data_IF_582744478078
#
_entry.id   IF_582744478078
#
_cell.length_a   1.000
_cell.length_b   1.000
_cell.length_c   1.000
_cell.angle_alpha   90.00
_cell.angle_beta   90.00
_cell.angle_gamma   90.00
#
_symmetry.space_group_name_H-M   'P 1'
#
loop_
_entity.id
_entity.type
_entity.pdbx_description
1 polymer ?
#
# COMPACT_ATOMS: atom_id res chain seq x y z
N UNK A 1 13.13 -10.58 8.02
CA UNK A 1 14.82 -10.48 8.22
C UNK A 1 14.38 -9.94 9.15
N UNK A 2 14.00 -9.10 10.07
CA UNK A 2 14.28 -8.62 11.49
C UNK A 2 13.79 -9.40 12.60
N UNK A 3 12.58 -10.35 12.48
CA UNK A 3 12.28 -11.64 13.03
C UNK A 3 13.28 -13.07 12.93
N UNK A 4 13.86 -13.23 11.70
CA UNK A 4 15.12 -14.31 11.44
C UNK A 4 16.15 -13.53 12.22
N UNK A 5 16.60 -12.67 11.89
CA UNK A 5 18.05 -11.93 13.40
C UNK A 5 17.36 -12.25 14.50
N UNK A 6 16.02 -11.89 15.20
CA UNK A 6 15.77 -12.32 16.71
C UNK A 6 16.17 -13.86 17.04
N UNK A 7 15.66 -14.90 15.93
CA UNK A 7 15.70 -16.46 15.86
C UNK A 7 17.18 -16.37 16.48
N UNK A 8 18.24 -16.38 15.07
CA UNK A 8 19.66 -15.90 15.41
C UNK A 8 20.81 -15.71 16.39
N UNK A 9 20.08 -14.42 17.19
CA UNK A 9 20.09 -13.95 18.68
C UNK A 9 20.37 -14.81 19.31
N UNK A 10 19.04 -16.02 19.79
CA UNK A 10 18.22 -16.56 20.50
C UNK A 10 18.44 -17.82 20.96
N UNK A 11 19.38 -18.48 19.31
CA UNK A 11 20.06 -19.57 19.07
C UNK A 11 21.33 -19.45 19.56
N UNK A 12 22.08 -18.05 19.17
CA UNK A 12 23.67 -17.80 20.03
C UNK A 12 23.75 -17.39 20.89
N UNK A 13 22.66 -17.03 21.64
CA UNK A 13 22.55 -16.91 23.32
C UNK A 13 22.56 -18.26 24.23
N UNK A 14 21.72 -18.92 23.24
CA UNK A 14 21.50 -20.58 23.97
C UNK A 14 22.68 -21.34 23.54
N UNK A 15 23.51 -20.97 22.79
CA UNK A 15 24.76 -22.05 22.51
C UNK A 15 25.86 -21.23 23.82
N UNK A 16 25.82 -20.22 24.18
CA UNK A 16 26.92 -19.11 24.96
C UNK A 16 26.29 -19.77 26.19
N UNK A 17 25.54 -20.27 26.69
CA UNK A 17 25.37 -20.41 28.08
C UNK A 17 26.02 -21.38 29.21
N UNK A 18 26.66 -21.34 30.10
CA UNK A 18 27.44 -21.90 31.14
C UNK A 18 26.54 -23.47 31.46
N UNK A 19 25.43 -24.04 31.08
CA UNK A 19 25.03 -25.39 30.98
C UNK A 19 24.12 -25.53 29.71
N UNK A 20 25.00 -25.04 28.34
CA UNK A 20 23.45 -25.44 27.28
C UNK A 20 23.61 -26.92 27.41
N UNK A 21 22.11 -27.46 26.66
CA UNK A 21 21.89 -28.35 26.29
C UNK A 21 22.68 -29.06 24.78
N UNK A 22 22.41 -30.34 24.83
CA UNK A 22 22.40 -30.76 23.04
C UNK A 22 21.95 -30.63 22.33
N UNK A 23 20.37 -30.09 22.30
CA UNK A 23 19.78 -28.88 21.07
C UNK A 23 20.07 -27.92 21.51
N UNK A 24 20.65 -27.04 22.33
CA UNK A 24 21.30 -25.38 22.32
C UNK A 24 22.12 -25.41 21.36
N UNK A 25 23.02 -26.32 21.76
CA UNK A 25 24.61 -26.88 20.79
C UNK A 25 24.24 -27.31 19.45
N UNK A 26 22.98 -28.17 19.23
CA UNK A 26 22.79 -28.68 17.82
C UNK A 26 21.22 -27.45 17.51
N UNK A 27 21.08 -26.82 17.15
CA UNK A 27 19.66 -25.96 17.25
C UNK A 27 19.45 -26.10 16.09
N UNK A 28 18.19 -26.28 15.49
CA UNK A 28 17.70 -26.23 14.05
C UNK A 28 17.90 -25.00 13.97
N UNK A 29 18.04 -24.46 12.48
CA UNK A 29 18.88 -23.55 12.01
C UNK A 29 17.72 -23.10 10.43
N UNK A 30 17.12 -24.23 10.05
CA UNK A 30 16.37 -24.42 9.03
C UNK A 30 15.69 -23.09 8.52
N UNK A 31 14.90 -21.72 9.34
CA UNK A 31 14.04 -21.07 9.22
C UNK A 31 15.11 -19.72 9.38
N UNK A 32 16.58 -19.77 9.91
CA UNK A 32 17.68 -18.60 9.55
C UNK A 32 18.17 -19.32 8.11
N UNK A 33 18.05 -19.66 7.45
CA UNK A 33 19.00 -20.81 6.42
C UNK A 33 18.19 -20.31 5.20
N UNK A 34 17.16 -19.91 5.44
CA UNK A 34 15.64 -20.22 4.22
C UNK A 34 16.27 -19.09 3.32
N UNK A 35 16.55 -19.36 2.00
CA UNK A 35 17.11 -18.79 1.09
C UNK A 35 16.16 -17.57 0.71
N UNK A 36 15.36 -17.57 0.96
CA UNK A 36 14.17 -16.32 0.35
C UNK A 36 14.77 -15.16 1.63
N UNK A 37 15.13 -15.28 2.30
CA UNK A 37 16.02 -14.12 3.41
C UNK A 37 17.80 -13.41 3.07
N UNK A 38 18.05 -14.95 2.63
CA UNK A 38 19.21 -14.17 1.75
C UNK A 38 19.16 -13.71 0.69
N UNK A 39 18.26 -13.88 -0.10
CA UNK A 39 18.21 -13.31 -1.43
C UNK A 39 17.78 -11.56 -0.57
N UNK A 40 16.43 -10.92 -0.07
CA UNK A 40 16.68 -10.08 0.15
C UNK A 40 18.09 -9.16 1.09
N UNK A 41 18.56 -10.02 1.81
CA UNK A 41 20.26 -9.22 2.06
C UNK A 41 21.09 -9.27 1.32
N UNK A 42 21.05 -10.13 0.56
CA UNK A 42 22.26 -9.85 -0.17
C UNK A 42 21.54 -8.80 -1.51
N UNK A 43 20.25 -8.38 -1.61
CA UNK A 43 20.30 -7.81 -2.87
C UNK A 43 20.83 -6.41 -2.60
N UNK A 44 21.74 -5.86 -3.84
CA UNK A 44 22.49 -4.84 -3.40
C UNK A 44 21.64 -3.79 -3.58
N UNK A 45 20.80 -3.37 -4.48
CA UNK A 45 19.73 -2.33 -4.75
C UNK A 45 18.77 -2.13 -3.63
N UNK A 46 18.31 -3.37 -2.80
CA UNK A 46 17.17 -3.04 -1.19
C UNK A 46 18.20 -2.60 -0.33
N UNK A 47 19.30 -3.00 -0.35
CA UNK A 47 20.45 -2.79 0.72
C UNK A 47 20.55 -1.59 0.84
N UNK A 48 21.02 -0.75 -0.78
CA UNK A 48 21.23 0.42 -0.73
C UNK A 48 20.57 1.24 -0.68
N UNK A 49 19.10 1.12 -0.83
CA UNK A 49 17.58 1.71 -0.20
C UNK A 49 17.35 1.83 1.16
N UNK A 50 17.86 0.38 1.87
CA UNK A 50 17.53 0.48 3.12
C UNK A 50 18.58 1.68 4.41
N UNK A 51 19.57 1.65 3.65
CA UNK A 51 20.71 2.09 4.54
C UNK A 51 20.88 3.57 4.00
N UNK A 52 20.77 4.20 2.81
CA UNK A 52 20.39 5.34 2.59
C UNK A 52 19.18 6.00 3.09
N UNK A 53 18.54 5.53 3.56
CA UNK A 53 16.72 5.99 4.17
C UNK A 53 16.80 5.67 5.53
N UNK A 54 18.01 5.10 5.87
CA UNK A 54 18.25 4.63 7.30
C UNK A 54 16.93 4.02 8.00
N UNK A 55 16.44 2.84 7.05
CA UNK A 55 15.44 2.16 7.45
C UNK A 55 15.65 1.34 8.45
N UNK A 56 14.99 1.17 9.69
CA UNK A 56 15.55 0.33 10.58
C UNK A 56 14.06 0.07 11.82
N UNK A 57 14.98 -1.37 12.32
CA UNK A 57 13.24 -2.31 13.38
C UNK A 57 14.36 -1.88 14.83
N UNK A 58 14.86 -1.03 14.81
CA UNK A 58 16.15 -0.94 16.16
C UNK A 58 15.35 -0.23 17.28
N UNK A 59 14.15 0.67 17.01
CA UNK A 59 13.33 1.28 18.10
C UNK A 59 12.17 0.76 18.60
N UNK A 60 12.08 -0.37 18.14
CA UNK A 60 10.77 -1.40 17.84
C UNK A 60 11.38 -2.78 17.84
N UNK A 61 11.89 -3.19 18.96
CA UNK A 61 12.40 -3.83 19.07
C UNK A 61 11.16 -5.23 19.91
N UNK A 62 10.77 -4.48 20.63
CA UNK A 62 9.25 -5.53 21.54
C UNK A 62 8.34 -5.69 20.76
N UNK A 63 8.18 -4.94 19.20
CA UNK A 63 7.27 -5.95 18.20
C UNK A 63 8.15 -6.63 17.35
N UNK A 64 9.62 -6.55 17.43
CA UNK A 64 10.20 -7.74 16.91
C UNK A 64 10.15 -9.30 17.87
N UNK A 65 10.31 -8.76 19.13
CA UNK A 65 10.42 -9.88 20.09
C UNK A 65 8.62 -10.51 19.68
N UNK A 66 7.82 -9.85 20.00
CA UNK A 66 6.59 -10.29 19.97
C UNK A 66 6.24 -11.66 18.56
N UNK A 67 6.20 -10.55 18.03
CA UNK A 67 6.06 -11.72 15.96
C UNK A 67 7.05 -12.90 16.52
N UNK A 68 8.03 -12.74 17.03
CA UNK A 68 8.98 -13.88 17.10
C UNK A 68 8.47 -14.82 17.77
N UNK A 69 7.80 -14.46 19.30
CA UNK A 69 6.98 -15.28 20.07
C UNK A 69 5.87 -16.28 19.26
N UNK A 70 5.24 -15.23 18.22
CA UNK A 70 4.02 -15.64 17.86
C UNK A 70 4.68 -16.66 17.19
N UNK A 71 5.70 -16.50 16.26
CA UNK A 71 6.47 -17.39 15.32
C UNK A 71 6.54 -19.00 15.89
N UNK A 72 7.08 -18.76 17.04
CA UNK A 72 7.85 -20.13 17.58
C UNK A 72 6.28 -20.96 18.07
N UNK A 73 5.54 -20.34 18.42
CA UNK A 73 4.12 -21.28 19.29
C UNK A 73 3.33 -21.18 17.74
N UNK A 74 3.73 -21.04 16.26
CA UNK A 74 2.87 -20.72 15.47
C UNK A 74 2.84 -22.03 14.71
N UNK A 75 1.95 -23.23 14.82
CA UNK A 75 1.69 -25.00 13.79
C UNK A 75 2.55 -24.73 12.80
N UNK A 76 2.44 -23.74 11.74
CA UNK A 76 3.16 -24.09 10.10
C UNK A 76 4.56 -23.35 10.33
N UNK A 77 5.37 -22.94 11.30
CA UNK A 77 6.58 -22.72 11.68
C UNK A 77 6.83 -24.00 12.03
N UNK A 78 6.61 -24.69 13.21
CA UNK A 78 6.72 -26.19 13.70
C UNK A 78 6.92 -27.25 12.37
N UNK A 79 5.88 -27.14 12.06
CA UNK A 79 5.77 -27.78 10.46
C UNK A 79 6.99 -27.73 9.39
N UNK A 80 7.26 -26.75 9.09
CA UNK A 80 8.06 -26.25 8.72
C UNK A 80 9.64 -26.60 9.15
N UNK A 81 9.93 -26.54 10.46
CA UNK A 81 10.93 -26.74 11.21
C UNK A 81 11.36 -28.10 10.60
N UNK A 82 10.23 -29.46 10.57
CA UNK A 82 10.22 -30.26 10.76
C UNK A 82 10.46 -31.12 9.31
N UNK A 83 10.55 -30.25 8.36
CA UNK A 83 10.42 -30.93 6.65
C UNK A 83 11.82 -31.65 6.35
N UNK A 84 11.82 -32.07 5.82
CA UNK A 84 12.50 -33.44 5.04
C UNK A 84 13.28 -32.05 4.13
N UNK A 85 13.96 -31.69 3.98
CA UNK A 85 14.73 -30.94 2.13
C UNK A 85 13.50 -29.99 1.64
N UNK A 86 13.16 -29.37 2.23
CA UNK A 86 12.01 -27.89 1.52
C UNK A 86 13.10 -27.67 0.56
N UNK A 87 11.98 -27.43 -0.44
CA UNK A 87 12.14 -27.13 -2.17
C UNK A 87 12.12 -25.26 -1.83
N UNK A 88 13.10 -24.80 -2.94
CA UNK A 88 13.05 -22.88 -2.49
C UNK A 88 11.00 -22.47 -2.42
N UNK A 89 10.41 -23.15 -3.30
CA UNK A 89 9.23 -22.66 -3.15
C UNK A 89 8.35 -23.37 -1.72
N UNK A 90 8.58 -24.25 -1.02
CA UNK A 90 8.12 -24.36 0.52
C UNK A 90 9.17 -23.50 1.47
N UNK A 91 10.39 -22.96 1.29
CA UNK A 91 11.23 -21.70 1.74
C UNK A 91 10.32 -20.48 1.56
N UNK A 92 9.22 -20.24 0.58
CA UNK A 92 8.92 -18.85 0.20
C UNK A 92 7.45 -18.91 0.82
N UNK A 93 6.90 -20.46 0.67
CA UNK A 93 5.44 -20.16 1.21
C UNK A 93 5.55 -19.92 2.54
N UNK A 94 6.92 -20.59 3.45
CA UNK A 94 6.28 -20.05 4.76
C UNK A 94 7.04 -18.75 5.38
N UNK A 95 7.47 -17.94 4.06
CA UNK A 95 7.40 -16.23 4.31
C UNK A 95 6.42 -16.05 3.54
N UNK A 96 5.97 -16.27 2.84
CA UNK A 96 4.51 -15.39 2.45
C UNK A 96 3.51 -15.84 3.72
N UNK A 97 3.17 -17.17 4.33
CA UNK A 97 1.96 -17.26 5.12
C UNK A 97 2.84 -16.44 6.54
N UNK A 98 3.67 -16.45 6.94
CA UNK A 98 4.02 -15.72 8.23
C UNK A 98 3.74 -14.28 7.62
N UNK A 99 3.87 -13.77 6.63
CA UNK A 99 3.90 -12.57 6.02
C UNK A 99 2.13 -11.89 6.42
N UNK A 100 1.57 -13.22 5.30
CA UNK A 100 0.37 -12.68 5.63
C UNK A 100 -0.64 -13.29 6.77
N UNK A 101 -0.26 -13.64 7.09
CA UNK A 101 -1.13 -14.70 8.42
C UNK A 101 -0.82 -14.53 9.73
N UNK A 102 0.42 -13.84 10.07
CA UNK A 102 0.97 -13.89 11.31
C UNK A 102 1.26 -12.10 11.60
N UNK A 103 1.98 -11.68 10.73
CA UNK A 103 2.19 -10.12 10.59
C UNK A 103 1.10 -9.02 10.40
N UNK A 104 0.57 -9.02 9.46
CA UNK A 104 -0.41 -8.06 8.74
C UNK A 104 -1.72 -8.74 8.92
N UNK A 105 -2.25 -9.56 9.46
CA UNK A 105 -3.16 -9.43 10.28
C UNK A 105 -3.50 -9.09 11.78
N UNK A 106 -1.90 -8.33 12.46
CA UNK A 106 -2.35 -8.42 13.96
C UNK A 106 -2.09 -6.88 14.02
N UNK A 107 -3.02 -6.27 15.16
CA UNK A 107 -3.21 -4.91 15.15
C UNK A 107 -2.05 -4.11 15.84
N UNK A 108 -1.16 -5.17 16.48
CA UNK A 108 0.42 -4.59 16.67
C UNK A 108 1.05 -3.96 15.87
N UNK A 109 1.30 -4.95 14.27
CA UNK A 109 2.03 -4.13 13.43
C UNK A 109 1.39 -3.09 12.95
N UNK A 110 -0.42 -2.72 12.77
CA UNK A 110 -0.59 -1.69 12.70
C UNK A 110 -0.54 -0.94 13.22
N UNK A 111 -0.63 -0.75 14.62
CA UNK A 111 -0.33 0.22 15.56
C UNK A 111 0.79 0.60 15.49
N UNK A 112 2.00 -0.14 15.07
CA UNK A 112 3.20 0.15 15.34
C UNK A 112 3.58 0.84 14.05
N UNK A 113 3.12 0.35 12.76
CA UNK A 113 3.26 1.40 11.07
C UNK A 113 2.61 3.01 11.89
N UNK A 114 1.25 2.91 12.05
CA UNK A 114 0.32 3.87 12.58
C UNK A 114 1.36 5.36 13.12
N UNK A 115 1.91 5.03 13.96
CA UNK A 115 2.79 5.57 14.93
C UNK A 115 4.32 6.19 14.12
N UNK A 116 4.56 5.31 13.41
CA UNK A 116 6.15 5.76 12.41
C UNK A 116 4.89 7.31 11.70
N UNK A 117 4.45 7.11 11.21
CA UNK A 117 3.65 8.11 10.50
C UNK A 117 1.82 7.76 9.90
N UNK A 118 1.76 8.75 9.76
CA UNK A 118 0.33 9.11 9.70
C UNK A 118 -0.56 8.44 8.30
N UNK A 119 0.92 8.44 6.93
CA UNK A 119 0.09 7.93 5.99
C UNK A 119 -0.12 6.23 5.54
N UNK A 120 0.33 5.66 6.82
CA UNK A 120 0.14 4.61 6.76
C UNK A 120 -1.70 4.52 6.81
N UNK A 121 -2.19 5.07 7.34
CA UNK A 121 -4.13 4.75 7.37
C UNK A 121 -4.51 4.89 6.06
N UNK A 122 -3.70 5.36 4.89
CA UNK A 122 -4.19 5.64 3.56
C UNK A 122 -3.69 4.18 2.95
N UNK A 123 -2.26 4.30 2.78
CA UNK A 123 -1.52 3.74 1.99
C UNK A 123 -1.43 1.78 2.49
N UNK A 124 -1.75 1.97 3.50
CA UNK A 124 -1.34 0.55 4.74
C UNK A 124 -1.39 -1.49 3.06
N UNK A 125 -3.13 -1.17 2.93
CA UNK A 125 -3.62 -2.19 1.86
C UNK A 125 -3.19 -1.99 0.86
N UNK A 126 -2.39 -1.19 0.25
CA UNK A 126 -1.45 -1.10 -1.26
C UNK A 126 -0.41 -1.58 -0.95
N UNK A 127 0.30 -1.11 0.03
CA UNK A 127 1.88 -1.31 0.44
C UNK A 127 1.50 -2.32 0.78
N UNK A 128 1.11 -3.22 1.53
CA UNK A 128 1.06 -4.89 1.93
C UNK A 128 0.84 -5.60 0.46
N UNK A 129 -0.23 -5.64 -0.24
CA UNK A 129 -0.49 -6.02 -1.28
C UNK A 129 0.94 -5.84 -2.15
N UNK A 130 2.07 -4.91 -2.08
CA UNK A 130 3.42 -4.72 -2.87
C UNK A 130 3.69 -5.61 -2.25
N UNK A 131 4.46 -5.59 -0.97
CA UNK A 131 5.40 -6.50 -0.69
C UNK A 131 4.85 -7.54 -0.33
N UNK A 132 3.76 -7.95 -0.67
CA UNK A 132 3.41 -9.46 -0.77
C UNK A 132 3.57 -10.25 -2.26
N UNK A 133 3.15 -9.56 -3.32
CA UNK A 133 3.41 -9.51 -4.63
C UNK A 133 5.17 -9.71 -4.78
N UNK A 134 6.00 -8.91 -3.83
CA UNK A 134 7.73 -8.86 -4.26
C UNK A 134 7.85 -10.25 -3.43
N UNK A 135 7.74 -10.43 -2.35
CA UNK A 135 7.66 -11.96 -1.96
C UNK A 135 7.54 -13.29 -2.98
N UNK A 136 6.51 -12.65 -3.48
CA UNK A 136 5.79 -13.93 -4.53
C UNK A 136 6.41 -14.02 -5.48
N UNK A 137 7.27 -12.70 -6.21
CA UNK A 137 7.77 -12.41 -7.70
C UNK A 137 9.43 -13.31 -7.22
N UNK A 138 9.18 -13.30 -5.90
CA UNK A 138 11.46 -13.97 -5.69
C UNK A 138 11.19 -15.86 -6.14
N UNK A 139 12.62 -15.90 -7.22
CA UNK A 139 13.26 -16.72 -7.61
C UNK A 139 14.56 -17.66 -7.00
N UNK A 140 14.47 -18.44 -7.09
CA UNK A 140 15.92 -18.97 -6.75
C UNK A 140 17.41 -18.21 -6.93
N UNK A 141 16.99 -18.35 -8.41
CA UNK A 141 18.17 -17.77 -9.08
C UNK A 141 18.06 -16.48 -9.04
N UNK A 142 17.51 -15.58 -8.50
CA UNK A 142 18.10 -14.44 -8.47
C UNK A 142 19.21 -13.58 -7.99
N UNK A 143 19.47 -13.10 -8.86
CA UNK A 143 21.23 -12.26 -8.63
C UNK A 143 20.93 -10.37 -7.63
N UNK A 144 21.72 -10.79 -7.11
CA UNK A 144 22.06 -9.26 -5.98
C UNK A 144 21.50 -8.05 -6.65
N UNK A 145 21.97 -8.03 -8.18
CA UNK A 145 21.94 -6.84 -9.04
C UNK A 145 20.44 -7.16 -9.47
N UNK A 146 19.69 -8.15 -9.34
CA UNK A 146 18.64 -7.93 -9.92
C UNK A 146 17.33 -7.00 -9.26
N UNK A 147 16.39 -6.41 -9.63
CA UNK A 147 15.44 -5.59 -9.68
C UNK A 147 14.21 -6.93 -8.46
N UNK A 148 14.28 -6.70 -7.37
CA UNK A 148 13.61 -7.68 -6.70
C UNK A 148 12.31 -7.05 -6.09
N UNK A 149 12.09 -5.34 -6.06
CA UNK A 149 10.79 -4.60 -5.60
C UNK A 149 9.53 -4.73 -6.66
N UNK A 150 8.29 -5.22 -6.18
CA UNK A 150 7.49 -4.92 -6.87
C UNK A 150 6.92 -3.65 -7.18
N UNK A 151 7.18 -2.98 -8.29
CA UNK A 151 6.89 -1.58 -9.19
C UNK A 151 5.44 -1.00 -8.58
N UNK A 152 5.81 0.12 -7.55
CA UNK A 152 4.32 0.82 -7.49
C UNK A 152 3.42 1.42 -8.61
N UNK A 153 3.90 2.06 -9.12
CA UNK A 153 3.70 2.25 -10.61
C UNK A 153 3.95 1.33 -11.94
N UNK A 154 2.59 1.08 -12.16
CA UNK A 154 3.26 0.17 -13.22
C UNK A 154 3.35 0.92 -14.87
N UNK A 155 3.24 2.34 -14.82
CA UNK A 155 4.28 3.15 -15.73
C UNK A 155 4.52 4.24 -15.43
N UNK A 156 5.06 5.19 -15.89
CA UNK A 156 5.01 6.39 -15.62
C UNK A 156 4.09 7.62 -15.97
N UNK A 157 3.35 6.75 -16.77
CA UNK A 157 1.76 7.29 -16.95
C UNK A 157 0.95 7.93 -15.75
N UNK A 158 1.42 6.54 -14.71
CA UNK A 158 0.36 7.02 -13.28
C UNK A 158 1.31 7.76 -12.60
N UNK A 159 2.25 8.25 -12.67
CA UNK A 159 2.99 9.24 -12.20
C UNK A 159 2.93 10.53 -12.26
N UNK A 160 2.96 10.75 -13.77
CA UNK A 160 2.35 11.90 -14.54
C UNK A 160 0.91 12.52 -14.48
N UNK A 161 0.30 11.12 -14.80
CA UNK A 161 -1.51 11.53 -14.14
C UNK A 161 -1.24 12.42 -12.68
N UNK A 162 -0.60 11.49 -11.40
CA UNK A 162 -0.88 12.54 -10.33
C UNK A 162 -0.35 13.47 -10.01
N UNK A 163 0.47 13.90 -10.92
CA UNK A 163 1.68 15.25 -10.82
C UNK A 163 0.35 16.04 -11.69
N UNK A 164 0.13 16.38 -13.03
CA UNK A 164 -0.96 16.60 -13.45
C UNK A 164 -2.29 16.96 -12.90
N UNK A 165 -3.20 15.68 -12.62
CA UNK A 165 -3.85 16.18 -11.44
C UNK A 165 -3.92 17.20 -10.23
N UNK A 166 -3.11 16.92 -9.94
CA UNK A 166 -2.58 17.86 -8.37
C UNK A 166 -1.97 19.19 -8.76
N UNK A 167 -1.48 19.44 -10.31
CA UNK A 167 -1.30 20.75 -10.83
C UNK A 167 -2.40 21.70 -11.35
N UNK A 168 -3.34 20.68 -11.80
CA UNK A 168 -4.54 21.52 -12.75
C UNK A 168 -5.47 21.88 -11.12
N UNK A 169 -5.69 20.81 -10.24
CA UNK A 169 -6.91 20.68 -9.05
C UNK A 169 -6.20 22.35 -8.47
N UNK A 170 -4.76 22.28 -8.11
CA UNK A 170 -4.01 23.58 -7.77
C UNK A 170 -4.61 24.80 -8.10
N UNK A 171 -4.50 24.75 -9.52
CA UNK A 171 -4.28 26.31 -10.05
C UNK A 171 -5.56 26.79 -10.97
N UNK A 172 -6.35 25.51 -10.89
CA UNK A 172 -7.97 25.93 -11.27
C UNK A 172 -9.07 25.63 -10.42
N UNK A 173 -8.40 25.57 -8.65
CA UNK A 173 -9.05 25.63 -7.56
C UNK A 173 -10.51 26.70 -7.43
N UNK A 174 -9.88 27.97 -7.59
CA UNK A 174 -10.98 28.67 -7.55
C UNK A 174 -11.89 29.29 -8.44
N UNK A 175 -11.45 28.79 -9.85
CA UNK A 175 -12.62 28.25 -10.98
C UNK A 175 -13.16 27.09 -10.71
N UNK A 176 -12.86 26.22 -10.51
CA UNK A 176 -13.71 24.63 -9.88
C UNK A 176 -14.48 25.53 -8.47
N UNK A 177 -14.45 26.11 -7.67
CA UNK A 177 -14.98 26.63 -6.62
C UNK A 177 -16.28 27.75 -7.12
N UNK A 178 -16.16 28.22 -8.31
CA UNK A 178 -17.19 28.70 -8.92
C UNK A 178 -18.40 27.99 -9.94
N UNK A 179 -17.60 26.83 -10.13
CA UNK A 179 -18.77 25.56 -10.63
C UNK A 179 -19.76 24.99 -9.21
N UNK A 180 -18.47 24.61 -8.63
CA UNK A 180 -19.29 23.89 -6.93
C UNK A 180 -20.18 25.19 -6.38
N UNK A 181 -20.33 26.45 -6.11
CA UNK A 181 -21.08 27.35 -5.72
C UNK A 181 -22.48 27.09 -6.82
N UNK A 182 -22.40 27.38 -8.04
CA UNK A 182 -23.86 27.18 -8.61
C UNK A 182 -24.51 26.17 -8.72
N UNK A 183 -24.12 25.22 -7.51
CA UNK A 183 -25.10 23.67 -7.09
C UNK A 183 -24.90 23.76 -5.59
N UNK A 184 -24.24 25.04 -4.87
CA UNK A 184 -24.88 24.47 -3.52
C UNK A 184 -25.55 26.09 -2.70
N UNK A 185 -26.29 26.35 -3.85
CA UNK A 185 -26.94 27.26 -3.48
C UNK A 185 -28.03 27.22 -2.01
N UNK A 186 -28.18 26.12 -1.82
CA UNK A 186 -28.83 26.02 -0.37
C UNK A 186 -28.29 26.02 1.04
N UNK A 187 -26.35 25.94 0.62
CA UNK A 187 -25.39 25.90 1.97
C UNK A 187 -24.68 26.44 1.36
N UNK A 188 -24.11 27.89 2.42
CA UNK A 188 -23.30 28.78 2.41
C UNK A 188 -21.89 27.86 1.90
N UNK A 189 -21.10 28.08 1.44
CA UNK A 189 -19.58 27.43 0.90
C UNK A 189 -19.38 27.63 2.02
N UNK A 190 -19.30 28.11 2.89
CA UNK A 190 -18.18 28.25 4.55
C UNK A 190 -18.71 27.20 5.45
N UNK A 191 -19.78 26.26 5.34
CA UNK A 191 -20.23 25.36 5.65
C UNK A 191 -20.07 23.81 5.39
N UNK A 192 -19.37 24.04 3.74
CA UNK A 192 -19.14 22.70 3.14
C UNK A 192 -17.75 22.26 4.02
N UNK A 193 -17.34 20.98 4.18
CA UNK A 193 -15.87 20.72 4.56
C UNK A 193 -14.49 21.02 3.58
N UNK A 194 -13.78 21.26 3.79
CA UNK A 194 -12.91 21.95 3.07
C UNK A 194 -12.19 20.35 2.21
N UNK A 195 -12.43 19.35 2.76
CA UNK A 195 -12.05 17.87 2.16
C UNK A 195 -13.11 17.57 1.25
N UNK A 196 -14.38 18.26 1.88
CA UNK A 196 -15.72 17.77 0.00
C UNK A 196 -14.97 18.82 -0.57
N UNK A 197 -14.79 20.24 -0.81
CA UNK A 197 -14.15 20.96 -1.45
C UNK A 197 -12.94 20.73 -2.67
N UNK A 198 -12.00 20.04 -2.07
CA UNK A 198 -11.14 19.55 -2.32
C UNK A 198 -11.17 18.01 -3.30
N UNK A 199 -11.79 17.18 -3.15
CA UNK A 199 -12.54 16.08 -3.49
C UNK A 199 -13.58 16.57 -5.06
N UNK A 200 -14.38 17.71 -4.57
CA UNK A 200 -15.10 18.07 -5.60
C UNK A 200 -14.43 18.54 -6.81
N UNK A 201 -13.03 19.87 -6.06
CA UNK A 201 -12.15 20.43 -7.24
C UNK A 201 -11.29 19.21 -8.15
N UNK A 202 -10.87 18.42 -7.27
CA UNK A 202 -9.45 17.41 -7.85
C UNK A 202 -10.76 16.76 -9.12
N UNK A 203 -12.03 16.21 -8.66
CA UNK A 203 -12.93 15.59 -9.95
C UNK A 203 -13.26 16.34 -10.80
N UNK A 204 -13.87 17.71 -11.03
CA UNK A 204 -13.68 18.51 -11.58
C UNK A 204 -12.79 19.07 -12.68
N UNK A 205 -11.17 18.63 -11.92
CA UNK A 205 -10.46 18.95 -12.60
C UNK A 205 -9.80 17.53 -13.44
N UNK A 206 -10.19 16.15 -13.11
CA UNK A 206 -10.06 15.08 -13.78
C UNK A 206 -10.86 15.04 -15.28
N UNK A 207 -12.33 15.32 -14.76
CA UNK A 207 -13.14 15.44 -16.12
C UNK A 207 -12.73 16.69 -17.32
N UNK A 208 -11.87 17.30 -17.08
CA UNK A 208 -11.77 18.34 -17.71
C UNK A 208 -10.14 17.94 -18.54
N UNK A 209 -9.48 17.57 -17.53
CA UNK A 209 -8.35 17.57 -18.21
C UNK A 209 -7.69 15.88 -18.56
N UNK A 210 -8.31 15.48 -18.69
CA UNK A 210 -8.32 13.33 -18.33
C UNK A 210 -9.28 13.09 -20.09
N UNK A 211 -9.46 13.09 -21.39
CA UNK A 211 -9.98 12.89 -21.73
C UNK A 211 -10.07 10.99 -21.76
N UNK A 212 -9.22 10.52 -21.79
CA UNK A 212 -9.58 9.06 -21.55
C UNK A 212 -10.07 7.90 -20.36
N UNK A 213 -10.49 8.90 -19.28
CA UNK A 213 -11.28 8.41 -18.15
C UNK A 213 -12.50 8.95 -18.60
N UNK A 214 -13.48 7.57 -18.15
CA UNK A 214 -14.73 7.85 -18.16
C UNK A 214 -15.27 8.97 -17.38
N UNK A 215 -16.54 9.23 -17.48
CA UNK A 215 -17.11 10.65 -16.48
C UNK A 215 -17.53 9.73 -15.50
N UNK A 216 -18.13 8.46 -15.98
CA UNK A 216 -18.49 7.77 -14.82
C UNK A 216 -17.30 7.01 -13.68
N UNK A 217 -16.49 6.55 -14.28
CA UNK A 217 -15.35 6.50 -13.84
C UNK A 217 -14.74 7.28 -12.92
N UNK A 218 -14.70 8.60 -13.11
CA UNK A 218 -14.30 9.63 -12.20
C UNK A 218 -15.27 9.89 -10.84
N UNK A 219 -16.52 9.73 -11.56
CA UNK A 219 -17.75 10.16 -10.19
C UNK A 219 -17.26 8.57 -8.80
N UNK A 220 -17.61 7.49 -9.58
CA UNK A 220 -17.22 6.38 -8.83
C UNK A 220 -16.15 6.65 -7.77
N UNK A 221 -15.05 6.85 -8.39
CA UNK A 221 -13.58 7.08 -7.60
C UNK A 221 -13.74 8.16 -6.57
N UNK A 222 -13.93 9.41 -6.96
CA UNK A 222 -14.23 10.54 -6.16
C UNK A 222 -15.49 9.99 -5.00
N UNK A 223 -16.41 9.72 -5.48
CA UNK A 223 -17.27 9.19 -4.02
C UNK A 223 -16.47 7.95 -3.05
N UNK A 224 -16.16 7.30 -3.48
CA UNK A 224 -15.16 6.09 -2.69
C UNK A 224 -14.06 6.87 -1.82
N UNK A 225 -13.51 7.94 -2.80
CA UNK A 225 -12.84 8.71 -1.97
C UNK A 225 -13.08 9.91 -0.51
N UNK A 226 -14.57 9.79 -1.10
CA UNK A 226 -15.36 10.64 0.08
C UNK A 226 -15.58 9.62 1.07
N UNK A 227 -15.98 8.64 1.15
CA UNK A 227 -16.18 7.59 2.58
C UNK A 227 -15.02 7.49 3.01
N UNK A 228 -13.86 7.31 2.78
CA UNK A 228 -12.53 7.27 3.86
C UNK A 228 -12.23 9.03 3.86
N UNK A 229 -12.29 9.96 3.26
CA UNK A 229 -11.82 11.18 3.67
C UNK A 229 -12.54 12.47 4.19
N UNK A 230 -13.87 12.03 4.05
CA UNK A 230 -14.86 12.84 4.64
C UNK A 230 -16.07 12.35 5.59
N UNK A 231 -17.29 12.84 5.50
CA UNK A 231 -18.34 12.53 6.36
C UNK A 231 -19.05 11.35 5.82
N UNK A 232 -19.58 10.45 6.53
CA UNK A 232 -20.74 9.57 6.07
C UNK A 232 -21.31 10.20 5.27
N UNK A 233 -22.16 11.51 5.44
CA UNK A 233 -23.17 12.39 4.59
C UNK A 233 -22.02 12.69 2.89
N UNK A 234 -21.08 12.57 2.72
CA UNK A 234 -20.39 13.64 2.00
C UNK A 234 -20.84 12.50 0.50
N UNK A 235 -20.51 11.60 0.28
CA UNK A 235 -20.49 10.92 -1.11
C UNK A 235 -22.00 11.30 -1.32
N UNK A 236 -23.17 11.59 -1.03
CA UNK A 236 -24.34 11.64 -1.38
C UNK A 236 -24.33 13.11 -1.54
N UNK A 237 -24.43 13.90 -1.02
CA UNK A 237 -23.61 15.50 -1.45
C UNK A 237 -22.66 15.52 -2.25
N UNK A 238 -21.74 15.01 -2.46
CA UNK A 238 -20.13 15.35 -3.52
C UNK A 238 -21.14 14.65 -5.30
N UNK A 239 -21.89 13.54 -5.04
CA UNK A 239 -22.57 12.96 -5.72
C UNK A 239 -23.05 13.95 -6.74
N UNK A 240 -24.15 14.34 -5.84
CA UNK A 240 -25.64 15.53 -6.51
C UNK A 240 -24.84 16.97 -7.14
N UNK A 241 -23.88 17.47 -6.12
CA UNK A 241 -23.01 18.48 -6.97
C UNK A 241 -22.08 18.19 -8.02
N UNK A 242 -21.38 16.66 -8.45
CA UNK A 242 -21.14 16.42 -9.64
C UNK A 242 -21.57 16.43 -10.69
N UNK A 243 -22.39 15.45 -10.87
CA UNK A 243 -23.69 15.27 -11.72
C UNK A 243 -24.00 16.64 -12.14
N UNK A 244 -24.12 17.70 -11.71
CA UNK A 244 -25.00 18.98 -12.19
C UNK A 244 -23.77 20.06 -12.89
N UNK A 245 -22.67 19.29 -12.10
CA UNK A 245 -21.22 20.36 -12.70
C UNK A 245 -21.00 19.34 -13.88
N UNK A 246 -21.29 18.18 -14.20
CA UNK A 246 -20.81 17.31 -15.01
C UNK A 246 -21.87 17.89 -16.40
N UNK A 247 -23.36 17.48 -15.83
CA UNK A 247 -24.07 18.68 -16.60
C UNK A 247 -23.80 19.87 -17.49
N UNK A 248 -23.05 21.12 -16.55
CA UNK A 248 -22.87 22.22 -16.92
C UNK A 248 -21.49 22.13 -18.08
N UNK A 249 -20.46 21.41 -17.45
CA UNK A 249 -19.25 21.24 -18.19
C UNK A 249 -19.50 20.45 -19.58
N UNK A 250 -20.69 19.49 -19.85
CA UNK A 250 -20.69 19.00 -21.03
C UNK A 250 -21.46 20.11 -21.93
N UNK A 251 -22.76 20.94 -21.46
CA UNK A 251 -23.11 21.85 -22.29
C UNK A 251 -22.29 23.25 -22.58
N UNK A 252 -21.09 23.71 -21.51
CA UNK A 252 -20.30 24.58 -21.55
C UNK A 252 -18.85 23.70 -22.93
N UNK A 253 -19.20 22.42 -23.57
CA UNK A 253 -18.18 21.69 -24.26
C UNK A 253 -16.25 22.07 -23.41
N UNK A 254 -16.72 21.71 -21.89
CA UNK A 254 -15.37 21.70 -21.30
C UNK A 254 -14.99 20.21 -20.85
N UNK A 255 -15.97 19.66 -21.06
CA UNK A 255 -15.58 18.13 -21.08
C UNK A 255 -15.52 17.52 -22.32
N UNK A 256 -14.37 17.13 -22.76
CA UNK A 256 -13.94 16.42 -24.25
C UNK A 256 -13.34 15.12 -24.22
N UNK A 257 -14.17 13.96 -23.91
CA UNK A 257 -13.78 12.33 -23.83
C UNK A 257 -13.13 11.76 -25.06
N UNK A 258 -12.21 10.93 -24.80
CA UNK A 258 -11.79 10.72 -26.41
C UNK A 258 -11.42 9.05 -25.76
N UNK A 259 -11.42 7.81 -26.77
CA UNK A 259 -10.63 6.81 -26.43
C UNK A 259 -11.73 6.11 -25.30
N UNK A 260 -10.93 5.60 -24.60
CA UNK A 260 -11.55 4.69 -23.50
C UNK A 260 -12.89 5.88 -22.33
N UNK A 261 -12.57 6.58 -22.49
CA UNK A 261 -13.33 7.48 -21.49
C UNK A 261 -14.64 7.78 -22.73
N UNK A 262 -15.05 7.67 -23.55
CA UNK A 262 -16.31 7.52 -24.62
C UNK A 262 -17.00 5.76 -24.14
N UNK A 263 -16.78 5.46 -23.21
CA UNK A 263 -17.21 4.21 -22.88
C UNK A 263 -18.52 4.11 -21.91
N UNK A 264 -18.79 5.52 -21.56
CA UNK A 264 -20.03 5.64 -20.92
C UNK A 264 -20.89 6.19 -22.12
N UNK A 265 -20.76 6.58 -22.82
CA UNK A 265 -21.66 7.20 -23.81
C UNK A 265 -22.30 6.14 -24.89
N UNK A 266 -21.31 5.19 -24.93
CA UNK A 266 -22.40 4.04 -26.04
C UNK A 266 -22.86 2.59 -25.25
N UNK A 267 -23.23 3.04 -24.01
CA UNK A 267 -24.28 2.69 -23.18
C UNK A 267 -25.59 2.90 -22.99
N UNK A 268 -25.68 3.98 -23.24
CA UNK A 268 -26.90 4.95 -23.44
C UNK A 268 -27.98 4.86 -24.59
N UNK A 269 -27.37 4.23 -25.42
CA UNK A 269 -27.74 4.21 -26.85
C UNK A 269 -29.00 3.01 -27.19
#
# INVERSE_FOLDING_TARGET
>A
TEVRRKAFQKIDTARNRRFASNVDLNPNTRFIDNPVFNILENNKKFQYYITNNLISWNDNQETVLYFYNKLIEWSKYQKYMHQKSPSFEQHKQIVLDLFSELIIQDEMFYQTMEEKSIFWNDDFELVLSIVYKTLWHLQEKMREEDDILYPIYKKDEDFEYARTLMRKAFYEYNANMEIIDKFTYNWELDRISEMDKLIMSCAISELKHFPSIPVKVTLDEYIEISKTYSSPKSGAFINGVLDKAVALLKDTNEIVKAGRGLLDETEAR
#
